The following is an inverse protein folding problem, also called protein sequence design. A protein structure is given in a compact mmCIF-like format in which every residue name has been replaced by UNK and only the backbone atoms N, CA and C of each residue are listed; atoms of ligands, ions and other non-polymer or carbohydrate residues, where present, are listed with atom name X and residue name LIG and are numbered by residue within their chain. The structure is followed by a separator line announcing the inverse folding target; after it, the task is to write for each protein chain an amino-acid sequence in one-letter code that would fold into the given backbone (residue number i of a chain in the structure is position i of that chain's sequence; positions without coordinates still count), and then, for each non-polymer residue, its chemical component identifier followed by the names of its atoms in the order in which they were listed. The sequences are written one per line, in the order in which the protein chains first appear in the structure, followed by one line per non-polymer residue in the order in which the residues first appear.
data_IF_656532241083
#
_entry.id   IF_656532241083
#
_cell.length_a   1.000
_cell.length_b   1.000
_cell.length_c   1.000
_cell.angle_alpha   90.00
_cell.angle_beta   90.00
_cell.angle_gamma   90.00
#
_symmetry.space_group_name_H-M   'P 1'
#
loop_
_entity.id
_entity.type
_entity.pdbx_description
1 polymer ?
#
# COMPACT_ATOMS: atom_id res chain seq x y z
N UNK A 1 -19.76 -4.72 17.24
CA UNK A 1 -18.16 -4.68 16.81
C UNK A 1 -17.91 -5.98 16.38
N UNK A 2 -17.32 -6.24 14.95
CA UNK A 2 -17.20 -7.12 14.77
C UNK A 2 -15.68 -7.97 15.31
N UNK A 3 -15.32 -8.95 15.20
CA UNK A 3 -14.29 -9.88 15.82
C UNK A 3 -12.91 -9.35 15.08
N UNK A 4 -13.37 -9.60 13.58
CA UNK A 4 -12.34 -8.08 13.00
C UNK A 4 -11.86 -7.22 13.36
N UNK A 5 -12.33 -6.38 13.67
CA UNK A 5 -12.36 -4.83 14.31
C UNK A 5 -11.47 -4.83 15.37
N UNK A 6 -11.77 -6.15 16.20
CA UNK A 6 -11.17 -6.14 17.85
C UNK A 6 -9.66 -6.00 17.82
N UNK A 7 -9.35 -6.71 16.18
CA UNK A 7 -7.91 -7.29 16.25
C UNK A 7 -7.07 -6.14 15.16
N UNK A 8 -8.01 -5.30 14.72
CA UNK A 8 -7.02 -4.06 13.64
C UNK A 8 -7.17 -2.61 14.73
N UNK A 9 -7.43 -3.04 15.58
CA UNK A 9 -7.81 -1.71 16.79
C UNK A 9 -7.39 -0.32 16.49
N UNK A 10 -8.40 0.39 16.50
CA UNK A 10 -8.80 1.60 16.64
C UNK A 10 -7.04 2.43 16.79
N UNK A 11 -6.30 2.91 15.68
CA UNK A 11 -4.86 3.29 16.06
C UNK A 11 -3.77 2.74 16.31
N UNK A 12 -4.03 1.78 16.86
CA UNK A 12 -2.57 0.51 16.79
C UNK A 12 -1.90 0.18 16.33
N UNK A 13 -2.86 -0.43 14.97
CA UNK A 13 -2.26 -0.68 13.67
C UNK A 13 -2.28 0.31 12.49
N UNK A 14 -1.30 -0.37 11.52
CA UNK A 14 -1.23 0.41 10.58
C UNK A 14 -0.94 -0.67 9.23
N UNK A 15 -2.31 -0.79 7.95
CA UNK A 15 -2.08 -1.62 7.24
C UNK A 15 -1.62 -0.88 5.64
N UNK A 16 -0.40 -1.38 5.19
CA UNK A 16 0.56 -0.91 4.56
C UNK A 16 -0.02 -2.31 3.02
N UNK A 17 -1.00 -1.37 2.29
CA UNK A 17 -0.95 -2.36 1.67
C UNK A 17 -0.42 -1.68 0.27
N UNK A 18 0.42 -3.04 -0.56
CA UNK A 18 1.37 -2.67 -1.40
C UNK A 18 1.54 -3.88 -2.45
N UNK A 19 2.18 -3.75 -3.87
CA UNK A 19 1.52 -4.29 -5.03
C UNK A 19 2.23 -3.51 -5.94
N UNK A 20 2.15 -4.15 -7.59
CA UNK A 20 2.63 -3.63 -8.74
C UNK A 20 1.45 -3.12 -8.92
N UNK A 21 1.38 -2.12 -10.04
CA UNK A 21 0.34 -1.45 -10.53
C UNK A 21 -0.39 -2.32 -11.39
N UNK A 22 -2.02 -2.54 -11.19
CA UNK A 22 -2.95 -3.22 -11.64
C UNK A 22 -3.06 -4.51 -10.46
N UNK A 23 -2.38 -4.32 -9.70
CA UNK A 23 -2.46 -5.53 -8.33
C UNK A 23 -4.01 -5.20 -7.71
N UNK A 24 -4.43 -3.80 -7.62
CA UNK A 24 -5.89 -3.94 -6.96
C UNK A 24 -5.76 -2.78 -5.97
N UNK A 25 -4.76 -2.41 -5.28
CA UNK A 25 -4.27 -2.11 -4.06
C UNK A 25 -5.20 -0.84 -4.05
N UNK A 26 -5.37 0.25 -4.24
CA UNK A 26 -6.29 1.40 -3.96
C UNK A 26 -8.10 0.95 -3.95
N UNK A 27 -8.53 -0.10 -4.65
CA UNK A 27 -9.71 -0.73 -4.72
C UNK A 27 -9.80 -1.88 -3.68
N UNK A 28 -9.08 -2.09 -3.24
CA UNK A 28 -8.78 -3.39 -1.79
C UNK A 28 -8.33 -2.11 -0.82
N UNK A 29 -7.45 -1.12 -1.05
CA UNK A 29 -7.44 -0.36 0.48
C UNK A 29 -9.00 0.42 0.82
N UNK A 30 -9.35 0.81 -0.47
CA UNK A 30 -10.75 1.53 -0.27
C UNK A 30 -11.66 0.80 0.32
N UNK A 31 -12.09 -0.63 -0.21
CA UNK A 31 -13.14 -1.18 0.65
C UNK A 31 -12.71 -2.06 2.19
N UNK A 32 -11.52 -1.91 1.98
CA UNK A 32 -10.83 -2.19 4.03
C UNK A 32 -11.00 -1.42 4.80
N UNK A 33 -11.18 0.32 4.49
CA UNK A 33 -11.33 1.29 5.00
C UNK A 33 -12.68 1.37 5.22
N UNK A 34 -13.20 1.14 4.53
CA UNK A 34 -15.11 1.56 4.46
C UNK A 34 -15.60 0.34 5.27
N UNK A 35 -14.67 -0.82 5.27
CA UNK A 35 -15.08 -1.95 6.85
C UNK A 35 -14.92 -1.47 7.61
N UNK A 36 -14.37 -0.77 8.28
CA UNK A 36 -13.31 -0.37 9.45
C UNK A 36 -14.15 0.51 10.07
N UNK A 37 -14.47 0.61 11.55
CA UNK A 37 -15.23 1.65 11.67
C UNK A 37 -14.63 2.85 12.50
N UNK A 38 -13.40 3.38 11.99
CA UNK A 38 -12.49 4.01 12.38
C UNK A 38 -11.67 4.19 11.73
N UNK A 39 -11.72 4.30 10.34
CA UNK A 39 -10.01 4.33 9.49
C UNK A 39 -10.18 5.32 8.67
N UNK A 40 -8.55 5.88 8.39
CA UNK A 40 -8.21 6.90 7.39
C UNK A 40 -7.35 6.02 6.45
N UNK A 41 -8.03 6.51 5.23
CA UNK A 41 -7.28 6.10 3.86
C UNK A 41 -6.30 7.29 3.68
N UNK A 42 -4.54 6.70 3.10
CA UNK A 42 -3.82 6.93 2.54
C UNK A 42 -3.40 6.97 1.41
N UNK A 43 -3.95 7.38 0.09
CA UNK A 43 -3.91 7.76 -1.34
C UNK A 43 -2.21 8.37 -1.36
N UNK A 44 -1.67 7.30 -1.66
CA UNK A 44 -0.18 7.98 -2.41
C UNK A 44 -0.21 8.41 -3.67
N UNK A 45 -1.41 8.30 -4.55
CA UNK A 45 -1.40 8.72 -5.60
C UNK A 45 -1.86 10.67 -5.76
N UNK A 46 -3.29 10.50 -4.66
CA UNK A 46 -3.58 11.68 -4.64
C UNK A 46 -2.27 12.64 -3.90
N UNK A 47 -1.86 12.29 -2.53
CA UNK A 47 -0.79 12.30 -1.66
C UNK A 47 0.70 13.32 -2.21
N UNK A 48 0.91 12.67 -3.42
CA UNK A 48 1.98 13.10 -4.63
C UNK A 48 1.50 14.03 -5.61
N UNK A 49 -0.18 14.06 -5.44
CA UNK A 49 -0.49 15.49 -6.20
C UNK A 49 -0.56 16.35 -5.76
N UNK A 50 -0.65 16.45 -4.51
CA UNK A 50 -0.93 17.84 -3.91
C UNK A 50 0.59 18.86 -4.08
N UNK A 51 1.65 18.20 -5.09
CA UNK A 51 2.41 18.86 -5.71
C UNK A 51 1.97 19.66 -6.76
N UNK A 52 1.17 21.22 -6.88
CA UNK A 52 0.17 21.49 -7.91
C UNK A 52 1.36 21.97 -8.93
N UNK A 53 2.89 22.21 -8.72
CA UNK A 53 3.73 22.38 -9.95
C UNK A 53 4.77 21.48 -9.42
N UNK A 54 5.28 21.58 -10.30
CA UNK A 54 7.08 20.98 -10.14
C UNK A 54 6.76 19.33 -10.03
N UNK A 55 5.79 19.04 -10.40
CA UNK A 55 5.29 17.79 -9.92
C UNK A 55 6.07 16.76 -10.95
N UNK A 56 6.94 15.64 -10.61
CA UNK A 56 7.83 15.03 -11.26
C UNK A 56 7.21 13.14 -10.92
N UNK A 57 7.24 12.30 -11.78
CA UNK A 57 6.84 11.00 -12.16
C UNK A 57 7.23 10.56 -11.17
N UNK A 58 7.16 9.51 -10.51
CA UNK A 58 8.42 8.25 -9.88
C UNK A 58 9.53 7.49 -10.55
N UNK A 59 9.06 7.30 -11.75
CA UNK A 59 10.02 7.04 -12.77
C UNK A 59 10.43 8.10 -14.10
N UNK A 60 10.24 9.07 -13.45
CA UNK A 60 10.33 10.04 -14.59
C UNK A 60 11.81 11.14 -14.54
N UNK A 61 11.74 12.40 -15.22
CA UNK A 61 13.17 13.00 -15.14
C UNK A 61 12.54 14.25 -14.79
N UNK A 62 13.58 14.69 -14.31
CA UNK A 62 14.72 14.70 -13.77
C UNK A 62 14.58 13.56 -12.47
N UNK A 63 15.84 12.55 -12.65
CA UNK A 63 15.26 11.30 -11.87
C UNK A 63 15.87 11.72 -10.27
N UNK A 64 17.06 12.73 -9.76
CA UNK A 64 17.12 13.01 -8.72
C UNK A 64 15.90 14.12 -7.98
N UNK A 65 15.13 14.75 -8.95
CA UNK A 65 13.93 15.00 -8.18
C UNK A 65 12.98 14.49 -8.08
N UNK A 66 12.59 13.19 -9.33
CA UNK A 66 11.67 12.16 -8.94
C UNK A 66 11.71 11.32 -7.19
N UNK A 67 13.20 11.11 -7.24
CA UNK A 67 13.95 10.44 -5.87
C UNK A 67 13.55 11.48 -4.83
N UNK A 68 13.54 12.66 -5.00
CA UNK A 68 12.91 13.28 -3.71
C UNK A 68 11.81 13.49 -3.59
N UNK A 69 11.28 14.07 -4.58
CA UNK A 69 9.33 13.32 -4.19
C UNK A 69 9.18 12.49 -4.17
N UNK A 70 9.47 10.91 -4.42
CA UNK A 70 9.28 9.69 -3.54
C UNK A 70 9.46 10.00 -2.01
N UNK A 71 10.58 10.40 -1.72
CA UNK A 71 11.19 10.46 -0.34
C UNK A 71 10.04 11.38 0.55
N UNK A 72 9.48 12.77 0.01
CA UNK A 72 8.71 13.49 0.39
C UNK A 72 7.13 13.14 0.91
N UNK A 73 6.91 12.25 -0.43
CA UNK A 73 5.93 11.62 -0.56
C UNK A 73 5.59 10.32 0.82
N UNK A 74 6.72 9.51 1.24
CA UNK A 74 6.95 8.76 1.64
C UNK A 74 6.75 9.55 3.58
N UNK A 75 7.72 10.50 3.89
CA UNK A 75 7.51 11.53 4.78
C UNK A 75 5.92 11.10 5.20
N UNK A 76 5.50 12.08 4.38
CA UNK A 76 4.04 12.80 4.52
C UNK A 76 3.04 11.96 4.66
N UNK A 77 3.16 11.04 3.89
CA UNK A 77 2.28 9.55 4.14
C UNK A 77 2.43 9.12 5.51
N UNK A 78 3.28 8.98 5.92
CA UNK A 78 3.98 7.94 7.62
C UNK A 78 3.08 9.12 8.38
N UNK A 79 3.86 10.59 8.47
CA UNK A 79 2.94 11.84 9.31
C UNK A 79 1.46 11.96 9.38
N UNK A 80 0.71 11.75 8.47
CA UNK A 80 -0.45 11.78 8.15
C UNK A 80 -1.24 10.10 9.15
N UNK A 81 -0.33 9.20 8.56
CA UNK A 81 -1.11 7.75 9.32
C UNK A 81 -0.40 8.17 10.98
N UNK A 82 0.63 8.40 11.13
CA UNK A 82 0.91 9.04 12.78
C UNK A 82 -0.28 9.68 13.38
N UNK A 83 -0.75 10.53 12.43
CA UNK A 83 -1.94 11.65 13.26
C UNK A 83 -3.17 10.74 13.36
N UNK A 84 -3.53 10.22 12.13
CA UNK A 84 -4.77 9.31 12.06
C UNK A 84 -4.73 8.49 13.10
N UNK A 85 -3.89 7.80 13.39
CA UNK A 85 -3.51 6.52 15.03
C UNK A 85 -3.93 7.43 16.02
N UNK A 86 -3.01 8.36 16.40
CA UNK A 86 -2.99 9.09 17.73
C UNK A 86 -4.24 9.26 17.68
N UNK A 87 -5.33 10.00 16.93
CA UNK A 87 -6.60 10.08 16.82
C UNK A 87 -7.30 9.33 17.38
N UNK A 88 -6.97 7.99 16.84
CA UNK A 88 -7.68 6.43 17.10
C UNK A 88 -8.33 6.18 16.04
N UNK A 89 -7.49 6.13 14.82
CA UNK A 89 -8.38 5.75 13.38
C UNK A 89 -7.37 4.68 13.11
N UNK A 90 -7.50 3.88 12.43
CA UNK A 90 -6.44 2.91 11.89
C UNK A 90 -6.38 3.17 10.40
N UNK A 91 -4.89 3.65 10.43
CA UNK A 91 -4.07 4.12 8.93
C UNK A 91 -4.56 3.08 7.68
N UNK A 92 -4.96 2.97 7.08
CA UNK A 92 -4.88 2.07 5.64
C UNK A 92 -3.83 2.86 4.35
N UNK A 93 -2.83 2.47 3.96
CA UNK A 93 -1.84 3.30 3.33
C UNK A 93 -1.72 2.51 1.92
N UNK A 94 -2.61 2.80 0.81
CA UNK A 94 -2.20 2.38 -0.39
C UNK A 94 -1.09 3.29 -0.89
N UNK A 95 0.23 2.04 -1.22
CA UNK A 95 1.65 2.93 -1.80
C UNK A 95 1.91 1.47 -3.05
N UNK A 96 2.76 2.09 -3.57
CA UNK A 96 3.92 0.82 -4.51
C UNK A 96 5.18 1.19 -3.82
N UNK A 97 5.94 0.42 -2.82
CA UNK A 97 6.95 0.08 -2.27
C UNK A 97 7.99 -0.50 -3.08
N UNK A 98 8.89 0.11 -3.91
CA UNK A 98 9.84 -0.94 -4.67
C UNK A 98 10.78 -1.32 -4.27
N UNK A 99 11.22 -1.00 -3.00
CA UNK A 99 12.54 -1.31 -2.23
C UNK A 99 12.17 -1.49 -0.81
N UNK A 100 13.81 -2.13 -0.40
CA UNK A 100 14.06 -2.03 1.18
C UNK A 100 13.83 -0.83 2.12
N UNK A 101 14.47 -0.07 1.32
CA UNK A 101 14.81 1.64 1.87
C UNK A 101 13.22 2.57 2.28
N UNK A 102 12.60 2.52 1.18
CA UNK A 102 11.81 2.46 1.35
C UNK A 102 10.68 2.19 2.34
N UNK A 103 10.48 0.70 2.58
CA UNK A 103 9.78 -0.05 3.28
C UNK A 103 10.10 0.09 4.87
N UNK A 104 11.53 0.33 5.05
CA UNK A 104 12.56 0.90 6.34
C UNK A 104 11.42 2.24 6.80
N UNK A 105 11.52 3.50 5.68
CA UNK A 105 10.83 3.96 6.29
C UNK A 105 9.77 4.37 6.94
N UNK A 106 8.79 2.94 6.40
CA UNK A 106 7.35 3.16 7.13
C UNK A 106 7.84 2.33 8.52
N UNK A 107 8.58 1.34 8.90
CA UNK A 107 8.86 0.47 9.91
C UNK A 107 9.80 1.62 11.44
N UNK A 108 10.14 2.42 10.82
CA UNK A 108 11.00 3.38 11.91
C UNK A 108 9.80 4.44 12.10
N UNK A 109 9.16 4.62 11.09
CA UNK A 109 8.77 5.75 11.74
C UNK A 109 7.72 5.55 12.17
N UNK A 110 6.77 4.09 12.01
CA UNK A 110 5.72 4.05 12.43
C UNK A 110 6.02 2.45 13.76
N UNK A 111 7.10 2.80 14.39
CA UNK A 111 7.82 1.81 14.73
C UNK A 111 6.80 1.46 16.39
N UNK A 112 6.00 2.47 16.74
CA UNK A 112 5.32 2.74 17.88
C UNK A 112 4.04 1.56 17.76
N UNK A 113 3.79 1.31 16.50
CA UNK A 113 2.60 0.66 15.92
C UNK A 113 3.00 -0.56 15.47
N UNK A 114 1.62 -1.64 15.23
CA UNK A 114 1.96 -2.57 14.57
C UNK A 114 1.29 -2.51 13.18
N UNK A 115 3.16 -2.89 12.44
CA UNK A 115 3.00 -2.13 11.17
C UNK A 115 2.56 -3.85 10.49
N UNK A 116 1.19 -3.89 9.62
CA UNK A 116 0.91 -4.73 9.18
C UNK A 116 0.88 -4.60 7.69
N UNK A 117 1.75 -5.07 6.87
CA UNK A 117 2.23 -5.35 5.45
C UNK A 117 1.66 -6.24 4.43
N UNK A 118 0.88 -5.83 3.53
CA UNK A 118 -0.09 -7.16 2.68
C UNK A 118 0.52 -6.68 1.52
N UNK A 119 1.29 -7.54 0.83
CA UNK A 119 1.59 -7.24 -0.68
C UNK A 119 0.91 -7.92 -1.51
N UNK A 120 0.05 -7.37 -2.48
CA UNK A 120 -0.80 -8.36 -2.96
C UNK A 120 -0.31 -8.26 -4.48
N UNK A 121 -0.01 -9.75 -4.55
CA UNK A 121 0.69 -10.20 -5.59
C UNK A 121 0.03 -11.24 -6.66
N UNK A 122 -1.32 -10.88 -7.58
CA UNK A 122 -1.40 -11.89 -8.61
C UNK A 122 -0.98 -12.08 -9.52
N UNK A 123 0.14 -11.66 -9.75
CA UNK A 123 1.40 -11.95 -11.19
C UNK A 123 0.97 -11.22 -11.98
N UNK A 124 2.34 -11.11 -12.65
CA UNK A 124 2.56 -9.70 -13.79
C UNK A 124 0.96 -9.86 -14.80
N UNK A 125 0.98 -11.06 -14.72
CA UNK A 125 -0.08 -11.00 -16.16
C UNK A 125 -1.41 -10.69 -16.34
N UNK A 126 -1.84 -10.93 -14.69
CA UNK A 126 -3.05 -10.20 -13.98
C UNK A 126 -2.92 -9.22 -13.97
N UNK A 127 -1.84 -8.54 -13.84
CA UNK A 127 -1.52 -7.28 -13.12
C UNK A 127 -1.60 -5.92 -14.28
N UNK A 128 -0.99 -6.59 -15.58
CA UNK A 128 -0.67 -6.03 -17.06
C UNK A 128 -2.14 -6.28 -17.73
N UNK A 129 -2.85 -7.28 -17.65
CA UNK A 129 -4.09 -7.55 -18.43
C UNK A 129 -5.67 -6.65 -17.68
N UNK A 130 -5.35 -6.20 -15.94
CA UNK A 130 -6.04 -5.54 -15.46
C UNK A 130 -5.94 -3.94 -15.73
N UNK A 131 -4.67 -3.89 -15.92
CA UNK A 131 -4.47 -2.28 -16.41
C UNK A 131 -4.88 -1.90 -18.15
N UNK A 132 -4.99 -3.12 -18.91
CA UNK A 132 -4.94 -3.05 -20.20
C UNK A 132 -6.82 -3.04 -20.23
N UNK A 133 -7.47 -3.38 -19.29
CA UNK A 133 -8.99 -3.29 -19.30
C UNK A 133 -9.72 -2.14 -18.94
N UNK A 134 -8.68 -1.40 -18.40
CA UNK A 134 -9.38 -0.24 -17.74
C UNK A 134 -9.84 1.01 -18.94
N UNK A 135 -10.99 1.96 -18.51
CA UNK A 135 -10.98 3.02 -19.22
C UNK A 135 -9.38 3.27 -19.78
N UNK A 136 -9.48 4.17 -21.18
CA UNK A 136 -8.51 4.65 -21.31
C UNK A 136 -7.77 6.05 -21.02
N UNK A 137 -8.13 6.47 -20.45
CA UNK A 137 -8.23 7.59 -19.26
C UNK A 137 -7.82 6.92 -17.92
N UNK A 138 -7.69 6.00 -17.48
CA UNK A 138 -7.17 5.37 -16.43
C UNK A 138 -6.16 4.08 -16.64
N UNK A 139 -5.89 3.95 -18.01
CA UNK A 139 -4.89 3.50 -18.17
C UNK A 139 -3.42 4.06 -17.78
N UNK A 140 -2.43 3.19 -17.50
CA UNK A 140 -1.02 3.81 -17.88
C UNK A 140 0.24 3.21 -18.24
N UNK A 141 0.93 3.41 -18.80
CA UNK A 141 2.36 2.78 -19.39
C UNK A 141 2.97 2.69 -18.23
N UNK A 142 3.62 1.12 -18.33
CA UNK A 142 4.38 0.64 -16.85
C UNK A 142 4.93 -1.14 -17.57
N UNK A 143 5.42 -1.13 -18.14
CA UNK A 143 6.19 -2.35 -18.58
C UNK A 143 7.21 -3.45 -17.58
N UNK A 144 7.62 -2.29 -16.51
CA UNK A 144 8.64 -3.32 -15.25
C UNK A 144 7.96 -4.36 -14.10
N UNK A 145 6.69 -4.85 -14.48
CA UNK A 145 6.25 -5.71 -13.51
C UNK A 145 7.01 -6.70 -13.24
N UNK A 146 7.95 -7.38 -14.12
CA UNK A 146 8.75 -8.63 -13.43
C UNK A 146 9.84 -8.02 -12.53
N UNK A 147 10.85 -7.01 -13.03
CA UNK A 147 11.63 -6.26 -12.27
C UNK A 147 10.92 -5.57 -10.87
N UNK A 148 9.82 -5.27 -10.83
CA UNK A 148 8.92 -4.66 -9.85
C UNK A 148 8.70 -5.99 -8.77
N UNK A 149 7.93 -7.04 -9.24
CA UNK A 149 8.24 -8.10 -8.57
C UNK A 149 9.75 -8.67 -7.81
N UNK A 150 10.65 -8.96 -8.70
CA UNK A 150 11.97 -9.56 -7.90
C UNK A 150 12.13 -8.53 -7.46
N UNK A 151 12.23 -7.28 -7.42
CA UNK A 151 12.82 -6.10 -6.30
C UNK A 151 11.89 -6.48 -5.19
N UNK A 152 10.70 -5.78 -5.39
CA UNK A 152 9.83 -6.24 -3.54
C UNK A 152 10.64 -7.49 -3.17
N UNK A 153 10.40 -8.30 -4.08
CA UNK A 153 10.38 -10.10 -3.26
C UNK A 153 12.35 -9.89 -2.56
N UNK A 154 13.14 -9.61 -3.43
CA UNK A 154 14.40 -9.21 -2.93
C UNK A 154 14.34 -8.98 -2.07
N UNK A 155 13.81 -7.63 -1.48
CA UNK A 155 14.27 -6.74 -0.55
C UNK A 155 13.31 -7.16 0.53
N UNK A 156 12.18 -7.53 0.02
CA UNK A 156 10.81 -7.87 1.56
C UNK A 156 11.46 -9.66 2.24
N UNK A 157 11.56 -10.03 1.07
CA UNK A 157 11.75 -11.93 1.48
C UNK A 157 9.95 -12.10 2.09
N UNK A 158 10.57 -12.44 3.57
CA UNK A 158 9.00 -12.96 3.76
C UNK A 158 8.78 -12.16 5.07
N UNK A 159 9.03 -10.90 4.60
CA UNK A 159 8.44 -10.14 5.57
C UNK A 159 7.00 -9.69 5.45
N UNK A 160 5.82 -9.73 6.15
CA UNK A 160 4.49 -9.39 5.95
C UNK A 160 3.64 -10.77 5.02
N UNK A 161 2.75 -10.15 4.21
CA UNK A 161 1.69 -11.11 3.92
C UNK A 161 1.85 -11.23 2.14
N UNK A 162 2.61 -11.82 1.49
CA UNK A 162 2.38 -11.93 0.18
C UNK A 162 1.61 -12.52 -0.13
N UNK A 163 0.60 -11.98 -0.47
CA UNK A 163 -1.07 -12.48 -1.22
C UNK A 163 -1.40 -12.41 -2.48
N UNK A 164 -1.34 -13.59 -2.79
CA UNK A 164 -2.23 -14.18 -4.06
C UNK A 164 -3.21 -13.29 -4.47
N UNK A 165 -4.25 -13.02 -5.12
CA UNK A 165 -5.19 -12.47 -5.48
C UNK A 165 -5.41 -12.96 -6.41
N UNK A 166 -4.79 -13.73 -7.36
CA UNK A 166 -5.18 -14.08 -8.74
C UNK A 166 -6.54 -14.53 -9.28
N UNK A 167 -7.28 -15.63 -8.10
CA UNK A 167 -8.68 -15.99 -8.20
C UNK A 167 -9.42 -15.30 -7.64
N UNK A 168 -9.20 -14.54 -6.45
CA UNK A 168 -10.08 -13.97 -6.06
C UNK A 168 -10.89 -12.63 -6.28
N UNK A 169 -12.12 -12.19 -6.02
CA UNK A 169 -12.73 -10.98 -6.34
C UNK A 169 -12.48 -10.20 -5.20
N UNK A 170 -13.03 -8.90 -4.86
CA UNK A 170 -12.63 -7.54 -4.66
C UNK A 170 -13.26 -7.74 -3.11
N UNK A 171 -14.19 -8.70 -2.74
CA UNK A 171 -14.95 -8.54 -1.70
C UNK A 171 -14.18 -9.81 -1.03
N UNK A 172 -14.13 -10.56 -1.53
CA UNK A 172 -13.14 -12.27 -0.74
C UNK A 172 -12.19 -11.76 -0.27
N UNK A 173 -11.18 -11.09 -1.29
CA UNK A 173 -9.97 -10.41 -0.98
C UNK A 173 -9.86 -9.67 0.21
N UNK A 174 -10.93 -8.45 0.32
CA UNK A 174 -11.21 -7.88 1.58
C UNK A 174 -11.27 -8.57 2.76
N UNK A 175 -12.37 -9.33 2.99
CA UNK A 175 -13.25 -10.39 4.07
C UNK A 175 -11.34 -11.04 4.72
N UNK A 176 -10.76 -11.73 3.57
CA UNK A 176 -9.37 -12.21 4.00
C UNK A 176 -8.62 -11.59 4.35
N UNK A 177 -8.55 -10.59 4.41
CA UNK A 177 -7.40 -9.28 5.00
C UNK A 177 -7.86 -8.90 6.20
N UNK A 178 -9.31 -8.25 6.34
CA UNK A 178 -9.70 -8.26 7.85
C UNK A 178 -9.52 -9.18 8.80
N UNK A 179 -10.15 -10.08 8.26
CA UNK A 179 -9.91 -11.85 9.13
C UNK A 179 -8.19 -12.40 9.74
N UNK A 180 -7.49 -12.29 8.38
CA UNK A 180 -5.89 -12.82 8.65
C UNK A 180 -4.97 -11.58 9.30
N UNK A 181 -5.03 -10.19 8.56
CA UNK A 181 -3.99 -9.78 8.47
C UNK A 181 -3.50 -9.18 9.73
N UNK A 182 -4.20 -9.71 10.64
CA UNK A 182 -3.15 -9.21 12.36
C UNK A 182 -2.18 -10.41 12.70
N UNK A 183 -2.33 -12.06 11.81
CA UNK A 183 -1.46 -12.87 11.92
C UNK A 183 -0.74 -12.60 11.34
N UNK A 184 -0.65 -12.51 10.06
CA UNK A 184 -0.38 -13.21 8.63
C UNK A 184 0.65 -12.09 8.23
N UNK A 185 0.35 -10.93 8.14
CA UNK A 185 0.73 -9.71 7.81
C UNK A 185 1.39 -8.59 8.78
N UNK A 186 2.46 -9.24 9.72
CA UNK A 186 3.04 -8.34 11.10
C UNK A 186 4.56 -8.39 10.23
N UNK A 187 4.81 -7.18 10.45
CA UNK A 187 6.11 -6.97 10.04
C UNK A 187 6.93 -6.31 11.71
N UNK A 188 8.34 -7.47 11.66
CA UNK A 188 9.31 -7.35 12.97
C UNK A 188 9.51 -5.53 13.04
N UNK A 189 9.42 -4.91 14.44
CA UNK A 189 10.13 -3.72 14.23
C UNK A 189 11.15 -3.54 14.43
#
# INVERSE_FOLDING_TARGET
MDAAEQRLDGGRACLLITGAPGAGKSTISRLVADELTRSALMDSFFIGRLIARGYVWPLGEPADEAARQVRLLNTNVCALAGNFADAGFTPVIDIVLPDGEQLDTYRKTLASRRLLLIVLDPGAEVCRHRNETRPPEQQFFFDGYDQLSASMRRHFGSLGWWFDTSSLTALQTVEQILAEAHERARVPT
#
